data_IF_772329836472
#
_entry.id   IF_772329836472
#
_cell.length_a   1.000
_cell.length_b   1.000
_cell.length_c   1.000
_cell.angle_alpha   90.00
_cell.angle_beta   90.00
_cell.angle_gamma   90.00
#
_symmetry.space_group_name_H-M   'P 1'
#
loop_
_entity.id
_entity.type
_entity.pdbx_description
1 polymer ?
#
# COMPACT_ATOMS: atom_id res chain seq x y z
N UNK A 1 -7.62 6.20 -14.92
CA UNK A 1 -8.40 4.78 -14.16
C UNK A 1 -7.94 3.62 -14.17
N UNK A 2 -7.32 3.38 -15.36
CA UNK A 2 -7.22 2.15 -16.20
C UNK A 2 -5.57 1.85 -15.43
N UNK A 3 -4.65 2.53 -15.14
CA UNK A 3 -3.66 1.89 -14.78
C UNK A 3 -3.73 1.66 -12.94
N UNK A 4 -4.95 2.47 -11.92
CA UNK A 4 -5.30 2.33 -11.02
C UNK A 4 -6.47 0.66 -10.63
N UNK A 5 -6.60 0.40 -11.89
CA UNK A 5 -7.75 -0.73 -11.95
C UNK A 5 -6.60 -2.18 -12.41
N UNK A 6 -5.34 -2.13 -13.03
CA UNK A 6 -4.41 -2.90 -13.39
C UNK A 6 -3.70 -3.25 -11.51
N UNK A 7 -3.47 -2.31 -11.45
CA UNK A 7 -2.58 -2.03 -9.73
C UNK A 7 -3.75 -2.56 -8.44
N UNK A 8 -4.75 -2.61 -8.51
CA UNK A 8 -6.05 -3.31 -7.42
C UNK A 8 -6.27 -4.69 -8.16
N UNK A 9 -5.94 -4.96 -9.38
CA UNK A 9 -6.59 -6.15 -10.32
C UNK A 9 -5.53 -7.17 -9.33
N UNK A 10 -4.24 -6.80 -9.37
CA UNK A 10 -2.45 -7.42 -9.39
C UNK A 10 -2.76 -7.76 -8.16
N UNK A 11 -2.46 -6.51 -7.05
CA UNK A 11 -1.95 -6.72 -5.82
C UNK A 11 -2.95 -6.26 -4.59
N UNK A 12 -4.00 -7.93 -4.69
CA UNK A 12 -5.06 -7.80 -3.89
C UNK A 12 -4.54 -8.32 -2.44
N UNK A 13 -3.13 -9.23 -2.36
CA UNK A 13 -3.06 -10.29 -1.54
C UNK A 13 -2.30 -9.11 -0.10
N UNK A 14 -2.11 -7.69 -0.49
CA UNK A 14 -1.72 -6.79 0.76
C UNK A 14 -2.51 -5.58 0.66
N UNK A 15 -2.86 -4.88 2.38
CA UNK A 15 -3.55 -3.82 2.16
C UNK A 15 -2.14 -2.82 1.85
N UNK A 16 -3.16 -1.89 1.41
CA UNK A 16 -1.86 -0.30 0.50
C UNK A 16 -2.90 0.28 1.59
N UNK A 17 -4.29 0.49 1.15
CA UNK A 17 -4.77 2.04 1.71
C UNK A 17 -6.42 2.11 1.38
N UNK A 18 -7.02 2.80 2.37
CA UNK A 18 -8.54 2.76 1.62
C UNK A 18 -9.41 2.91 0.43
N UNK A 19 -9.36 2.17 -0.34
CA UNK A 19 -9.60 2.03 -1.67
C UNK A 19 -10.70 3.31 -1.83
N UNK A 20 -11.57 3.08 -1.33
CA UNK A 20 -13.07 4.08 -2.07
C UNK A 20 -12.82 5.14 -1.83
N UNK A 21 -11.77 5.67 -0.38
CA UNK A 21 -11.34 6.61 -0.22
C UNK A 21 -10.40 7.29 -1.02
N UNK A 22 -9.77 6.31 -1.69
CA UNK A 22 -8.51 6.67 -2.37
C UNK A 22 -9.12 7.09 -4.07
N UNK A 23 -10.25 6.06 -4.20
CA UNK A 23 -10.49 6.61 -5.91
C UNK A 23 -11.58 7.73 -5.43
N UNK A 24 -12.03 8.19 -4.74
CA UNK A 24 -12.83 9.26 -3.78
C UNK A 24 -12.16 10.90 -4.41
N UNK A 25 -10.88 10.66 -3.96
CA UNK A 25 -9.80 11.44 -3.90
C UNK A 25 -9.49 11.85 -5.21
N UNK A 26 -8.74 10.44 -5.96
CA UNK A 26 -8.93 10.60 -7.17
C UNK A 26 -10.13 11.69 -8.14
N UNK A 27 -10.41 11.49 -7.95
CA UNK A 27 -12.38 11.83 -8.57
C UNK A 27 -12.38 13.45 -8.21
N UNK A 28 -12.12 13.46 -6.93
CA UNK A 28 -12.18 15.37 -6.60
C UNK A 28 -11.12 15.53 -6.90
N UNK A 29 -10.01 15.44 -7.02
CA UNK A 29 -8.42 15.76 -7.76
C UNK A 29 -8.99 16.34 -9.18
N UNK A 30 -9.59 15.28 -10.10
CA UNK A 30 -9.64 15.72 -11.89
C UNK A 30 -10.94 16.75 -11.74
N UNK A 31 -12.00 16.55 -10.71
CA UNK A 31 -13.37 17.34 -10.24
C UNK A 31 -12.90 18.84 -10.14
N UNK A 32 -11.71 18.95 -9.13
CA UNK A 32 -11.39 20.03 -8.59
C UNK A 32 -9.96 20.41 -8.30
N UNK A 33 -9.31 20.47 -9.59
CA UNK A 33 -7.40 20.20 -9.51
C UNK A 33 -7.21 21.31 -8.36
N UNK A 34 -7.55 22.21 -7.77
CA UNK A 34 -6.96 23.05 -6.61
C UNK A 34 -7.13 22.56 -5.06
N UNK A 35 -8.13 21.47 -5.19
CA UNK A 35 -8.40 21.18 -3.85
C UNK A 35 -7.40 20.23 -3.19
N UNK A 36 -6.45 19.95 -4.13
CA UNK A 36 -5.29 19.06 -3.14
C UNK A 36 -4.31 19.62 -3.71
N UNK A 37 -3.67 20.54 -4.21
CA UNK A 37 -2.97 21.02 -4.79
C UNK A 37 -1.48 21.11 -3.82
N UNK A 38 -1.46 21.16 -3.19
CA UNK A 38 -0.16 21.44 -2.00
C UNK A 38 0.07 20.08 -1.49
N UNK A 39 -0.65 19.02 -1.63
CA UNK A 39 -0.57 17.71 -0.62
C UNK A 39 0.25 16.71 -1.16
N UNK A 40 1.50 17.03 -0.43
CA UNK A 40 2.43 16.18 -1.05
C UNK A 40 2.49 14.45 -0.96
N UNK A 41 2.02 14.22 0.40
CA UNK A 41 1.58 13.18 0.57
C UNK A 41 0.43 12.25 -0.40
N UNK A 42 -0.53 12.65 -0.93
CA UNK A 42 -1.27 12.21 -1.67
C UNK A 42 -0.78 12.38 -3.57
N UNK A 43 -0.03 13.03 -3.80
CA UNK A 43 0.30 12.86 -4.76
C UNK A 43 1.96 12.05 -4.98
N UNK A 44 1.93 11.80 -3.83
CA UNK A 44 3.49 10.89 -3.57
C UNK A 44 2.74 8.88 -4.09
N UNK A 45 1.61 9.30 -2.93
CA UNK A 45 1.09 7.65 -2.86
C UNK A 45 0.14 7.77 -4.60
N UNK A 46 -0.18 8.71 -5.10
CA UNK A 46 -0.55 8.33 -6.54
C UNK A 46 -0.27 8.36 -7.47
N UNK A 47 1.49 8.97 -7.01
CA UNK A 47 2.48 8.34 -8.27
C UNK A 47 2.99 7.19 -7.71
N UNK A 48 3.23 6.57 -6.92
CA UNK A 48 3.67 5.03 -6.60
C UNK A 48 2.41 3.77 -7.14
N UNK A 49 1.36 4.23 -7.17
CA UNK A 49 -0.19 3.26 -7.09
C UNK A 49 0.05 3.30 -8.87
N UNK A 50 0.20 4.41 -9.50
CA UNK A 50 0.44 4.71 -11.35
C UNK A 50 1.59 4.01 -11.38
N UNK A 51 2.53 4.52 -10.91
CA UNK A 51 3.83 4.00 -11.61
C UNK A 51 4.12 2.11 -11.03
N UNK A 52 3.17 1.65 -9.78
CA UNK A 52 3.12 0.01 -9.86
C UNK A 52 2.44 -0.45 -11.19
N UNK A 53 1.28 0.05 -11.40
CA UNK A 53 -0.07 0.03 -12.31
C UNK A 53 0.76 0.07 -13.84
N UNK A 54 1.52 1.08 -13.92
CA UNK A 54 2.76 1.00 -15.58
C UNK A 54 4.04 -0.16 -15.41
N UNK A 55 4.24 -0.35 -14.68
CA UNK A 55 4.97 -1.48 -14.07
C UNK A 55 4.37 -2.96 -14.78
N UNK A 56 3.07 -3.02 -14.05
CA UNK A 56 2.43 -4.34 -14.29
C UNK A 56 2.16 -4.73 -15.60
N UNK A 57 1.35 -3.56 -15.96
CA UNK A 57 0.75 -3.33 -17.31
C UNK A 57 2.17 -3.90 -18.67
N UNK A 58 3.59 -3.33 -18.36
CA UNK A 58 4.32 -3.76 -19.26
C UNK A 58 4.93 -5.39 -18.97
N UNK A 59 4.67 -6.26 -18.10
CA UNK A 59 5.00 -7.34 -17.69
C UNK A 59 4.06 -8.22 -19.50
N UNK A 60 4.61 -8.79 -19.96
CA UNK A 60 4.00 -9.35 -21.39
C UNK A 60 3.27 -10.22 -20.96
N UNK A 61 1.90 -9.73 -20.62
CA UNK A 61 0.76 -10.91 -21.28
C UNK A 61 1.48 -12.40 -22.15
N UNK A 62 1.42 -13.32 -21.85
CA UNK A 62 1.79 -14.38 -22.46
C UNK A 62 0.63 -14.54 -23.39
N UNK A 63 0.28 -14.06 -24.53
CA UNK A 63 -0.27 -14.74 -26.02
C UNK A 63 -0.28 -13.68 -26.90
N UNK A 64 0.00 -14.10 -28.01
CA UNK A 64 0.18 -14.07 -29.28
C UNK A 64 1.32 -13.13 -30.32
N UNK A 65 2.02 -14.04 -30.70
CA UNK A 65 2.53 -13.40 -31.59
C UNK A 65 1.90 -12.20 -32.58
N UNK A 66 2.31 -10.89 -32.78
CA UNK A 66 1.63 -10.20 -33.87
C UNK A 66 2.76 -9.66 -34.61
N UNK A 67 2.68 -9.39 -35.48
CA UNK A 67 4.05 -9.16 -36.72
C UNK A 67 4.39 -7.46 -36.78
N UNK A 68 5.60 -7.00 -36.29
CA UNK A 68 5.89 -5.77 -36.21
C UNK A 68 5.92 -5.01 -37.45
N UNK A 69 5.06 -4.31 -37.49
CA UNK A 69 4.91 -3.44 -38.70
C UNK A 69 5.69 -2.38 -38.60
N UNK A 70 6.65 -1.56 -39.68
CA UNK A 70 7.70 -0.80 -39.35
C UNK A 70 7.24 0.84 -39.50
N UNK A 71 6.05 0.72 -39.74
CA UNK A 71 5.29 2.21 -39.48
C UNK A 71 4.45 2.69 -38.39
N UNK A 72 4.51 2.07 -37.10
CA UNK A 72 3.82 2.18 -36.46
C UNK A 72 4.49 3.39 -35.66
N UNK A 73 3.59 4.59 -35.98
CA UNK A 73 4.09 6.16 -35.57
C UNK A 73 2.92 6.57 -34.14
N UNK A 74 2.73 5.14 -33.15
CA UNK A 74 2.81 5.08 -31.88
C UNK A 74 4.37 5.77 -31.36
N UNK A 75 4.62 7.18 -31.27
CA UNK A 75 5.44 7.37 -30.56
C UNK A 75 4.89 7.02 -28.77
N UNK A 76 5.34 5.79 -28.06
CA UNK A 76 5.11 5.80 -27.02
C UNK A 76 5.99 7.03 -26.80
N UNK A 77 5.58 7.94 -26.10
CA UNK A 77 6.46 8.88 -25.24
C UNK A 77 7.03 8.44 -23.53
N UNK A 78 7.95 8.70 -23.77
CA UNK A 78 9.12 7.74 -22.52
C UNK A 78 7.93 7.55 -21.42
N UNK A 79 7.91 6.44 -20.97
CA UNK A 79 6.80 6.27 -19.46
C UNK A 79 7.52 7.41 -18.99
N UNK A 80 6.47 7.53 -18.38
CA UNK A 80 6.55 9.18 -16.92
C UNK A 80 7.58 8.45 -15.52
N UNK A 81 8.53 8.90 -15.56
CA UNK A 81 9.34 8.44 -14.22
C UNK A 81 8.27 8.92 -12.94
N UNK A 82 7.51 8.01 -12.59
CA UNK A 82 6.12 8.38 -11.58
C UNK A 82 7.04 7.70 -10.35
N UNK A 83 7.69 6.23 -10.50
CA UNK A 83 8.74 6.59 -9.07
C UNK A 83 9.48 7.55 -8.61
N UNK A 84 10.09 7.91 -9.61
CA UNK A 84 11.08 9.16 -9.13
C UNK A 84 10.26 10.23 -8.76
N UNK A 85 9.43 10.82 -9.68
CA UNK A 85 8.18 11.74 -9.20
C UNK A 85 7.74 11.14 -7.45
N UNK A 86 7.41 9.89 -6.99
CA UNK A 86 7.07 9.62 -5.86
C UNK A 86 7.89 10.23 -4.92
N UNK A 87 9.24 9.42 -5.04
CA UNK A 87 10.39 10.04 -4.20
C UNK A 87 10.56 11.32 -3.45
N UNK A 88 10.62 11.82 -5.17
CA UNK A 88 10.67 13.52 -4.92
C UNK A 88 9.72 14.13 -3.86
N UNK A 89 8.74 13.60 -3.62
CA UNK A 89 7.04 14.02 -3.23
C UNK A 89 7.45 14.08 -1.54
N UNK A 90 7.89 12.20 -1.23
CA UNK A 90 7.94 11.86 0.24
C UNK A 90 8.99 12.84 0.99
N UNK A 91 8.08 12.80 1.99
CA UNK A 91 8.83 13.97 3.04
C UNK A 91 7.83 13.02 4.45
N UNK A 92 8.96 12.47 5.16
CA UNK A 92 8.42 12.09 6.83
C UNK A 92 8.68 13.66 7.80
N UNK A 93 7.37 14.14 7.25
CA UNK A 93 7.09 15.21 8.55
C UNK A 93 7.24 14.84 10.04
N UNK A 94 7.42 15.72 11.24
CA UNK A 94 7.69 15.76 12.34
C UNK A 94 5.96 14.43 12.90
N UNK A 95 5.28 14.98 12.05
CA UNK A 95 3.49 14.01 12.54
C UNK A 95 3.50 13.46 11.87
N UNK A 96 4.19 12.16 12.47
CA UNK A 96 3.64 10.76 11.52
C UNK A 96 2.29 10.39 11.61
N UNK A 97 1.98 9.36 10.21
CA UNK A 97 0.49 9.28 9.35
C UNK A 97 0.76 8.04 8.87
N UNK A 98 -0.35 7.36 8.92
CA UNK A 98 -0.31 6.45 8.34
C UNK A 98 -0.57 6.33 6.71
N UNK A 99 -0.68 7.48 6.43
CA UNK A 99 -0.11 7.95 5.06
C UNK A 99 1.50 7.79 4.35
N UNK A 100 1.90 8.02 5.25
CA UNK A 100 3.71 7.98 4.98
C UNK A 100 3.58 6.49 5.09
N UNK A 101 3.07 5.37 6.36
CA UNK A 101 3.19 3.60 6.29
C UNK A 101 2.75 2.94 5.03
N UNK A 102 1.81 3.59 4.05
CA UNK A 102 1.35 3.87 3.33
C UNK A 102 2.41 3.66 1.82
N UNK A 103 2.36 4.77 2.19
CA UNK A 103 3.89 5.28 0.75
C UNK A 103 5.19 4.44 0.86
N UNK A 104 5.80 4.63 2.23
CA UNK A 104 6.71 3.07 2.51
C UNK A 104 6.11 1.84 2.15
N UNK A 105 5.08 1.58 2.58
CA UNK A 105 5.00 0.29 1.94
C UNK A 105 5.33 -0.25 0.60
N UNK A 106 4.18 1.29 -0.11
CA UNK A 106 4.38 0.78 -1.76
C UNK A 106 5.75 1.06 -2.55
N UNK A 107 6.59 2.09 -2.18
CA UNK A 107 7.51 2.59 -2.23
C UNK A 107 8.64 0.85 -1.99
N UNK A 108 8.26 0.20 -0.87
CA UNK A 108 9.60 -1.46 -0.54
C UNK A 108 8.87 -2.37 -1.83
N UNK A 109 7.61 -2.66 -1.81
CA UNK A 109 7.05 -3.10 -2.64
C UNK A 109 7.29 -3.30 -4.19
N UNK A 110 7.05 -1.42 -4.80
CA UNK A 110 7.63 -1.33 -6.23
C UNK A 110 9.15 -1.62 -6.39
N UNK A 111 10.33 -1.59 -5.42
CA UNK A 111 11.73 -1.99 -5.82
C UNK A 111 11.56 -3.35 -5.53
N UNK A 112 11.09 -4.21 -4.63
CA UNK A 112 11.04 -5.76 -4.71
C UNK A 112 10.53 -5.62 -6.56
N UNK A 113 9.55 -5.56 -6.39
CA UNK A 113 8.83 -5.92 -7.73
C UNK A 113 9.99 -5.63 -8.75
N UNK A 114 10.55 -4.44 -8.74
CA UNK A 114 11.66 -3.93 -9.90
C UNK A 114 12.63 -4.37 -10.08
N UNK A 115 13.05 -5.04 -8.89
CA UNK A 115 13.94 -5.61 -8.55
C UNK A 115 15.35 -5.12 -8.02
N UNK A 116 15.28 -4.06 -7.19
CA UNK A 116 15.97 -3.10 -6.43
C UNK A 116 15.94 -3.65 -5.00
N UNK A 117 16.61 -4.88 -4.76
CA UNK A 117 16.57 -5.09 -3.48
C UNK A 117 17.13 -4.17 -2.20
N UNK A 118 18.34 -3.71 -2.64
CA UNK A 118 18.78 -2.78 -1.37
C UNK A 118 17.98 -1.68 -1.16
N UNK A 119 17.11 -1.18 -1.76
CA UNK A 119 15.97 -0.28 -1.94
C UNK A 119 14.71 -0.48 -0.97
N UNK A 120 14.27 -1.81 -1.50
CA UNK A 120 13.34 -2.32 -0.97
C UNK A 120 13.66 -3.04 0.43
N UNK A 121 14.91 -3.37 1.05
CA UNK A 121 15.12 -3.13 2.14
C UNK A 121 15.41 -1.87 2.85
N UNK A 122 15.91 -0.89 2.65
CA UNK A 122 15.67 0.30 3.37
C UNK A 122 14.25 0.73 3.50
N UNK A 123 13.45 0.22 2.78
CA UNK A 123 11.88 1.40 2.69
C UNK A 123 10.93 0.14 3.79
N UNK A 124 11.33 -0.84 3.73
CA UNK A 124 11.10 -1.64 4.41
C UNK A 124 11.21 -1.50 6.24
N UNK A 125 12.54 -1.26 6.16
CA UNK A 125 13.06 -1.39 7.32
C UNK A 125 12.45 0.18 7.77
N UNK A 126 12.42 1.18 7.40
CA UNK A 126 11.61 2.42 7.44
C UNK A 126 9.99 2.45 7.97
N UNK A 127 9.54 1.45 7.02
CA UNK A 127 7.89 1.06 7.46
C UNK A 127 7.92 0.60 8.55
N UNK A 128 8.85 -0.48 9.05
CA UNK A 128 8.40 -1.12 10.56
C UNK A 128 9.00 -0.11 11.67
N UNK A 129 9.61 0.39 11.60
CA UNK A 129 10.22 2.07 12.43
C UNK A 129 9.33 2.68 12.69
N UNK A 130 8.62 3.03 11.30
CA UNK A 130 7.42 4.28 11.46
C UNK A 130 6.19 3.48 12.03
N UNK A 131 5.76 2.11 11.86
CA UNK A 131 4.74 1.19 12.23
C UNK A 131 4.90 1.13 13.54
N UNK A 132 5.59 0.70 14.12
CA UNK A 132 6.18 1.20 15.81
C UNK A 132 6.00 2.70 16.97
N UNK A 133 6.73 3.64 15.88
CA UNK A 133 6.28 4.89 16.35
C UNK A 133 5.21 5.28 16.06
N UNK A 134 3.82 4.48 15.45
CA UNK A 134 2.80 4.40 15.44
C UNK A 134 1.89 3.70 16.63
N UNK A 135 2.44 2.78 16.91
CA UNK A 135 2.03 1.98 18.40
C UNK A 135 1.24 0.83 17.02
N UNK A 136 1.93 0.37 16.04
CA UNK A 136 1.01 -0.66 15.67
C UNK A 136 1.15 -2.24 15.95
N UNK A 137 2.00 -2.11 16.60
CA UNK A 137 2.75 -3.42 17.01
C UNK A 137 1.91 -3.47 18.71
N UNK A 138 1.51 -2.39 19.22
CA UNK A 138 1.20 -2.76 20.39
C UNK A 138 -0.31 -3.16 20.42
N UNK A 139 -0.10 -4.61 21.25
CA UNK A 139 -1.72 -5.16 21.39
C UNK A 139 -3.23 -4.43 22.14
N UNK A 140 -2.57 -3.25 23.12
CA UNK A 140 -3.38 -2.17 23.50
C UNK A 140 -3.91 -1.03 22.78
N UNK A 141 -3.31 -1.16 21.48
CA UNK A 141 -3.80 -0.26 20.68
C UNK A 141 -5.50 -0.69 19.73
N UNK A 142 -5.39 -2.25 19.69
CA UNK A 142 -6.43 -2.91 19.36
C UNK A 142 -7.71 -3.05 20.08
N UNK A 143 -7.65 -2.55 21.67
CA UNK A 143 -8.38 -3.31 22.72
C UNK A 143 -9.65 -2.16 22.34
N UNK A 144 -10.95 -2.92 22.60
CA UNK A 144 -12.27 -2.27 22.90
C UNK A 144 -11.93 -1.07 24.10
N UNK A 145 -12.66 0.07 23.36
CA UNK A 145 -12.43 1.24 24.78
C UNK A 145 -13.91 0.39 25.58
N UNK A 146 -13.76 0.62 26.79
CA UNK A 146 -14.50 0.20 27.94
C UNK A 146 -15.77 1.39 28.38
N UNK A 147 -15.60 2.56 27.15
CA UNK A 147 -16.16 3.45 27.55
C UNK A 147 -17.17 3.79 26.56
N UNK A 148 -18.78 3.80 26.81
CA UNK A 148 -19.30 4.07 25.46
C UNK A 148 -19.73 4.95 24.78
N UNK A 149 -19.17 5.55 24.17
CA UNK A 149 -19.08 6.41 23.35
C UNK A 149 -19.82 6.37 21.61
N UNK A 150 -20.78 6.51 21.36
CA UNK A 150 -21.16 6.44 19.60
C UNK A 150 -20.30 6.71 18.86
N UNK A 151 -19.06 6.65 19.16
CA UNK A 151 -18.09 6.98 17.83
C UNK A 151 -17.50 5.94 17.33
N UNK A 152 -17.90 4.31 17.76
CA UNK A 152 -17.18 3.39 17.26
C UNK A 152 -17.65 2.88 15.85
N UNK A 153 -17.89 3.50 14.96
CA UNK A 153 -17.59 2.97 13.62
C UNK A 153 -16.55 3.26 12.81
N UNK A 154 -15.90 4.86 12.94
CA UNK A 154 -15.13 5.01 12.14
C UNK A 154 -13.47 4.86 12.91
N UNK A 155 -13.87 4.85 14.25
CA UNK A 155 -12.41 4.13 14.88
C UNK A 155 -12.46 2.37 14.34
N UNK A 156 -13.59 1.47 14.40
CA UNK A 156 -13.05 0.54 14.09
C UNK A 156 -12.73 0.23 12.57
N UNK A 157 -13.02 1.17 11.32
CA UNK A 157 -12.24 1.26 9.94
C UNK A 157 -10.79 1.42 10.61
N UNK A 158 -10.91 2.70 11.21
CA UNK A 158 -8.99 2.83 11.44
C UNK A 158 -8.44 1.92 11.94
N UNK A 159 -8.74 1.07 13.33
CA UNK A 159 -7.99 0.09 13.62
C UNK A 159 -8.26 -0.97 12.66
N UNK A 160 -8.88 -1.67 12.06
CA UNK A 160 -8.87 -2.41 11.07
C UNK A 160 -7.54 -2.09 9.88
N UNK A 161 -7.92 -0.57 9.19
CA UNK A 161 -6.47 -0.15 8.54
C UNK A 161 -5.29 -0.21 9.19
N UNK A 162 -4.95 0.00 10.39
CA UNK A 162 -3.98 -0.14 10.90
C UNK A 162 -3.79 -1.41 11.24
N UNK A 163 -4.11 -2.58 11.38
CA UNK A 163 -3.56 -3.99 11.64
C UNK A 163 -3.64 -3.93 10.32
N UNK A 164 -4.20 -3.92 9.30
CA UNK A 164 -4.02 -4.48 8.30
C UNK A 164 -2.73 -3.91 7.56
N UNK A 165 -2.12 -3.14 7.56
CA UNK A 165 -1.24 -2.06 7.26
C UNK A 165 0.30 -2.98 7.86
N UNK A 166 0.20 -3.00 9.69
CA UNK A 166 0.89 -3.86 10.06
C UNK A 166 1.38 -5.16 9.63
N UNK A 167 0.18 -6.16 9.23
CA UNK A 167 0.57 -7.45 8.40
C UNK A 167 1.17 -6.92 7.86
N UNK A 168 0.37 -6.17 6.57
CA UNK A 168 1.19 -5.74 5.42
C UNK A 168 2.86 -5.58 5.26
N UNK A 169 2.88 -4.83 6.36
CA UNK A 169 4.61 -4.37 6.11
C UNK A 169 5.24 -5.43 7.69
N UNK A 170 4.15 -6.78 7.63
CA UNK A 170 5.24 -7.69 8.32
C UNK A 170 5.82 -8.65 7.14
N UNK A 171 4.42 -9.18 6.18
CA UNK A 171 4.59 -10.25 5.04
C UNK A 171 6.09 -9.84 3.96
N UNK A 172 5.54 -8.13 3.62
CA UNK A 172 6.85 -7.62 3.22
C UNK A 172 8.61 -8.07 3.79
N UNK A 173 8.40 -7.88 4.87
CA UNK A 173 9.40 -7.84 5.88
C UNK A 173 10.13 -9.37 5.53
N UNK A 174 9.19 -10.27 5.97
CA UNK A 174 9.55 -11.64 5.61
C UNK A 174 9.85 -12.47 4.49
N UNK A 175 9.33 -11.69 2.88
CA UNK A 175 9.41 -12.29 2.00
C UNK A 175 10.79 -11.74 1.50
N UNK A 176 10.88 -10.23 1.73
CA UNK A 176 12.37 -10.11 1.61
C UNK A 176 13.57 -10.39 2.44
N UNK A 177 13.05 -10.70 3.54
CA UNK A 177 14.43 -11.56 4.68
C UNK A 177 14.48 -12.87 3.82
N UNK A 178 13.18 -13.47 3.59
CA UNK A 178 13.89 -14.57 3.00
C UNK A 178 14.46 -15.41 1.58
N UNK A 179 14.08 -13.93 0.73
CA UNK A 179 14.97 -13.64 -0.49
C UNK A 179 15.96 -14.05 -0.33
N UNK A 180 16.46 -12.88 0.25
CA UNK A 180 18.05 -12.05 0.70
C UNK A 180 18.88 -12.69 1.81
N UNK A 181 18.26 -14.45 2.26
CA UNK A 181 18.93 -15.02 3.60
C UNK A 181 18.93 -14.31 4.33
N UNK A 182 18.36 -12.77 5.04
CA UNK A 182 18.82 -11.81 6.04
C UNK A 182 17.62 -12.96 7.03
N UNK A 183 18.04 -12.17 8.42
CA UNK A 183 17.06 -12.07 9.35
C UNK A 183 16.12 -11.25 9.12
N UNK A 184 14.82 -11.38 9.57
CA UNK A 184 13.89 -10.40 9.42
C UNK A 184 13.71 -9.89 10.37
N UNK A 185 12.97 -8.62 10.81
CA UNK A 185 12.74 -7.89 12.01
C UNK A 185 12.36 -8.83 13.47
N UNK A 186 12.85 -9.25 14.68
CA UNK A 186 11.85 -9.62 15.73
C UNK A 186 10.70 -9.12 16.15
N UNK A 187 9.94 -10.06 15.55
CA UNK A 187 8.78 -10.02 15.62
C UNK A 187 7.95 -10.62 16.86
N UNK A 188 8.86 -10.73 18.12
CA UNK A 188 7.88 -11.37 19.20
C UNK A 188 6.40 -10.73 20.05
N UNK A 189 6.79 -9.47 19.99
CA UNK A 189 5.28 -9.06 19.69
C UNK A 189 4.06 -9.06 19.26
N UNK A 190 4.45 -9.02 17.81
CA UNK A 190 3.44 -9.27 16.69
C UNK A 190 2.81 -10.76 16.70
N UNK A 191 3.20 -11.61 17.14
CA UNK A 191 2.75 -13.16 17.15
C UNK A 191 1.17 -13.01 18.33
N UNK A 192 1.26 -11.92 19.01
CA UNK A 192 -0.25 -11.84 20.30
C UNK A 192 -0.88 -10.81 19.69
N UNK A 193 -0.67 -10.18 18.76
CA UNK A 193 -1.93 -9.24 17.77
C UNK A 193 -3.08 -9.83 17.34
N UNK A 194 -4.11 -9.49 17.36
CA UNK A 194 -4.76 -9.92 16.32
C UNK A 194 -5.32 -10.24 14.75
N UNK A 195 -5.30 -10.96 14.40
CA UNK A 195 -5.23 -11.39 13.09
C UNK A 195 -6.13 -10.42 12.45
N UNK A 196 -6.38 -9.75 11.15
CA UNK A 196 -7.24 -9.07 10.56
C UNK A 196 -8.25 -9.23 10.54
N UNK A 197 -9.80 -8.67 10.50
CA UNK A 197 -11.47 -9.10 10.33
C UNK A 197 -11.93 -8.34 9.46
N UNK A 198 -13.16 -8.77 9.33
CA UNK A 198 -14.34 -7.62 9.01
C UNK A 198 -15.48 -7.81 9.31
N UNK A 199 -15.15 -8.26 11.20
CA UNK A 199 -16.19 -8.39 11.59
C UNK A 199 -16.82 -7.69 12.15
N UNK A 200 -17.77 -6.73 12.44
CA UNK A 200 -18.68 -5.59 13.00
C UNK A 200 -19.00 -4.42 11.72
N UNK A 201 -17.99 -4.67 10.59
CA UNK A 201 -18.04 -3.96 9.63
C UNK A 201 -19.08 -3.80 9.01
N UNK A 202 -19.81 -2.41 7.95
CA UNK A 202 -20.68 -2.97 7.54
C UNK A 202 -20.62 -3.00 5.88
N UNK A 203 -20.97 -3.51 4.93
CA UNK A 203 -20.83 -3.64 3.73
C UNK A 203 -20.27 -2.72 2.91
N UNK A 204 -20.37 -1.26 2.90
CA UNK A 204 -19.84 -0.12 3.11
C UNK A 204 -18.38 0.12 3.34
N UNK A 205 -18.03 -0.39 4.22
CA UNK A 205 -17.14 0.22 5.16
C UNK A 205 -15.67 -1.16 4.52
N UNK A 206 -16.59 -2.65 4.77
CA UNK A 206 -15.61 -3.66 3.85
C UNK A 206 -15.01 -2.99 2.85
N UNK A 207 -15.91 -2.39 1.84
CA UNK A 207 -15.45 -2.07 0.24
C UNK A 207 -14.28 -1.11 0.74
N UNK A 208 -13.73 -0.54 1.59
CA UNK A 208 -12.79 0.02 1.88
C UNK A 208 -11.33 -0.35 1.54
N UNK A 209 -11.14 -1.88 2.05
CA UNK A 209 -10.60 -3.01 2.26
C UNK A 209 -9.96 -3.43 0.91
N UNK A 210 -9.02 -4.08 0.79
CA UNK A 210 -8.22 -4.97 -0.01
C UNK A 210 -8.89 -6.26 0.38
N UNK A 211 -8.53 -7.38 -0.17
CA UNK A 211 -8.84 -9.01 -0.10
C UNK A 211 -8.62 -9.33 1.18
N UNK A 212 -9.42 -9.90 1.93
CA UNK A 212 -8.83 -10.05 3.45
C UNK A 212 -7.97 -12.16 3.29
N UNK A 213 -8.96 -12.70 2.42
CA UNK A 213 -8.41 -14.05 2.98
C UNK A 213 -7.08 -13.99 2.20
N UNK A 214 -7.08 -13.49 0.87
CA UNK A 214 -5.63 -13.09 0.16
C UNK A 214 -4.09 -12.77 1.60
N UNK A 215 -4.74 -11.48 2.38
CA UNK A 215 -4.05 -11.23 2.87
C UNK A 215 -3.59 -12.28 4.49
N UNK A 216 -5.01 -13.08 4.95
CA UNK A 216 -4.91 -13.93 5.63
C UNK A 216 -3.77 -15.32 5.49
N UNK A 217 -3.54 -15.31 3.83
CA UNK A 217 -2.93 -16.26 3.49
C UNK A 217 -1.10 -16.12 3.58
N UNK A 218 -1.06 -14.38 2.95
CA UNK A 218 0.36 -14.33 3.45
C UNK A 218 0.73 -14.19 4.65
N UNK A 219 0.09 -13.70 5.59
CA UNK A 219 0.32 -13.90 6.96
C UNK A 219 0.64 -15.37 7.56
N UNK A 220 0.17 -16.50 7.11
CA UNK A 220 0.36 -17.58 7.16
C UNK A 220 1.16 -18.80 6.65
N UNK A 221 1.76 -18.19 5.44
CA UNK A 221 2.95 -18.57 4.37
C UNK A 221 4.07 -18.16 5.33
#
# INVERSE_FOLDING_TARGET
MRLLRIFEGANNEYHWFLRQRFRDRIRQTYSQPTSHADDRNWFCQLSLVLALGQALEKVPKQESEEINDPWDINQSSAPLDLFGQAVSLFTISETLTLEDLEGLNLMAYYCHFTNRPKAAVIYISQSIALARLLQLDDPDTYRPESSGRQDGKGQQITKEHMLRLWWTTVCLDKTLASELEMTTVYLGPSLELPLPSSEGLSAKDEAEFFDLDLLLAEIQS
#
